data_IF_271220549896
#
_entry.id   IF_271220549896
#
_cell.length_a   1.000
_cell.length_b   1.000
_cell.length_c   1.000
_cell.angle_alpha   90.00
_cell.angle_beta   90.00
_cell.angle_gamma   90.00
#
_symmetry.space_group_name_H-M   'P 1'
#
loop_
_entity.id
_entity.type
_entity.pdbx_description
1 polymer ?
#
# COMPACT_ATOMS: atom_id res chain seq x y z
N UNK A 1 26.50 -12.04 3.12
CA UNK A 1 24.88 -10.97 3.32
C UNK A 1 25.70 -9.70 4.67
N UNK A 2 25.05 -8.85 4.55
CA UNK A 2 25.40 -7.96 5.59
C UNK A 2 24.05 -8.41 6.60
N UNK A 3 24.11 -8.25 8.34
CA UNK A 3 23.12 -8.01 8.89
C UNK A 3 22.00 -7.15 8.39
N UNK A 4 22.08 -6.16 8.10
CA UNK A 4 21.25 -5.32 7.63
C UNK A 4 20.05 -6.08 6.46
N UNK A 5 20.61 -6.76 5.28
CA UNK A 5 20.08 -7.37 4.32
C UNK A 5 19.14 -8.75 5.10
N UNK A 6 19.70 -9.38 6.01
CA UNK A 6 18.95 -10.18 6.53
C UNK A 6 17.92 -9.72 7.92
N UNK A 7 17.90 -8.82 8.14
CA UNK A 7 17.38 -8.06 9.03
C UNK A 7 15.66 -6.94 7.96
N UNK A 8 16.50 -7.17 7.26
CA UNK A 8 15.24 -6.55 5.96
C UNK A 8 14.21 -7.39 5.37
N UNK A 9 14.67 -8.68 5.21
CA UNK A 9 14.72 -9.70 4.74
C UNK A 9 13.33 -10.50 5.58
N UNK A 10 13.86 -10.45 6.59
CA UNK A 10 13.08 -10.58 8.37
C UNK A 10 11.41 -9.90 8.17
N UNK A 11 11.84 -8.41 7.91
CA UNK A 11 11.02 -7.73 8.59
C UNK A 11 9.96 -7.71 7.18
N UNK A 12 9.90 -7.82 6.24
CA UNK A 12 9.48 -7.95 4.92
C UNK A 12 9.03 -9.61 5.35
N UNK A 13 9.07 -10.54 5.11
CA UNK A 13 8.71 -11.87 5.35
C UNK A 13 7.49 -11.72 6.49
N UNK A 14 7.90 -11.07 8.18
CA UNK A 14 6.90 -10.82 8.75
C UNK A 14 5.95 -10.02 8.75
N UNK A 15 6.16 -8.93 7.79
CA UNK A 15 4.72 -8.13 7.08
C UNK A 15 4.13 -8.68 6.21
N UNK A 16 4.32 -9.24 5.08
CA UNK A 16 3.96 -10.46 4.84
C UNK A 16 2.87 -11.31 5.43
N UNK A 17 3.55 -12.12 6.16
CA UNK A 17 2.81 -13.08 7.43
C UNK A 17 1.81 -12.60 7.94
N UNK A 18 1.76 -11.23 8.42
CA UNK A 18 0.91 -10.32 9.22
C UNK A 18 -0.43 -9.95 8.37
N UNK A 19 0.17 -9.75 7.05
CA UNK A 19 -0.89 -9.58 5.95
C UNK A 19 -1.52 -10.69 5.92
N UNK A 20 -1.00 -11.50 5.44
CA UNK A 20 -1.85 -13.09 5.09
C UNK A 20 -2.40 -13.72 5.98
N UNK A 21 -2.34 -13.50 7.30
CA UNK A 21 -3.26 -13.82 8.16
C UNK A 21 -4.59 -13.03 8.63
N UNK A 22 -4.36 -11.70 8.30
CA UNK A 22 -5.16 -10.43 8.69
C UNK A 22 -5.33 -10.02 10.09
N UNK A 23 -4.00 -10.31 10.58
CA UNK A 23 -3.54 -9.74 11.88
C UNK A 23 -3.57 -8.27 12.54
N UNK A 24 -3.45 -7.49 11.52
CA UNK A 24 -3.17 -6.29 11.53
C UNK A 24 -4.01 -5.63 9.89
N UNK A 25 -4.27 -4.37 9.79
CA UNK A 25 -5.04 -3.36 8.64
C UNK A 25 -3.43 -3.45 7.64
N UNK A 26 -3.69 -3.78 6.75
CA UNK A 26 -2.38 -3.36 5.86
C UNK A 26 -1.70 -2.23 5.90
N UNK A 27 -2.45 -1.01 5.88
CA UNK A 27 -1.57 0.23 6.69
C UNK A 27 -0.83 0.75 7.74
N UNK A 28 -1.12 -0.39 8.75
CA UNK A 28 -0.60 -0.65 10.30
C UNK A 28 0.69 -1.30 9.68
N UNK A 29 0.46 -2.00 8.72
CA UNK A 29 1.66 -3.43 8.60
C UNK A 29 2.95 -2.88 7.88
N UNK A 30 2.51 -2.18 6.94
CA UNK A 30 3.49 -1.46 6.23
C UNK A 30 3.96 -0.47 6.98
N UNK A 31 3.17 0.57 7.85
CA UNK A 31 3.91 1.82 8.32
C UNK A 31 5.14 0.83 9.66
N UNK A 32 4.19 0.24 10.30
CA UNK A 32 5.85 -0.57 11.13
C UNK A 32 6.46 -1.06 10.58
N UNK A 33 6.51 -1.97 9.40
CA UNK A 33 7.97 -2.19 8.93
C UNK A 33 8.52 -0.84 8.62
N UNK A 34 8.23 -0.16 7.80
CA UNK A 34 9.18 1.12 7.82
C UNK A 34 9.79 1.72 9.15
N UNK A 35 8.84 2.15 10.06
CA UNK A 35 9.09 2.33 11.22
C UNK A 35 10.10 1.57 12.21
N UNK A 36 9.71 0.28 11.56
CA UNK A 36 11.19 -1.36 12.75
C UNK A 36 12.05 -0.62 11.65
N UNK A 37 12.40 -0.38 10.10
CA UNK A 37 13.71 -0.61 9.26
C UNK A 37 14.21 0.60 9.74
N UNK A 38 13.95 1.74 9.96
CA UNK A 38 14.40 3.57 10.23
C UNK A 38 14.64 3.66 11.39
N UNK A 39 14.07 2.92 12.70
CA UNK A 39 14.79 2.70 14.06
C UNK A 39 15.69 1.63 14.27
N UNK A 40 15.74 0.53 13.07
CA UNK A 40 16.90 -0.19 13.12
C UNK A 40 18.18 0.36 12.00
N UNK A 41 18.39 1.80 12.04
CA UNK A 41 19.24 2.56 10.89
C UNK A 41 19.39 1.72 9.10
N UNK A 42 18.41 0.61 8.75
CA UNK A 42 18.53 0.17 7.85
C UNK A 42 18.05 1.00 6.73
N UNK A 43 17.52 1.90 6.90
CA UNK A 43 16.68 2.86 5.90
C UNK A 43 16.66 4.51 6.60
N UNK A 44 16.79 5.48 5.52
CA UNK A 44 16.78 6.87 5.86
C UNK A 44 15.06 7.28 6.25
N UNK A 45 15.08 8.33 6.73
CA UNK A 45 13.15 9.11 6.79
C UNK A 45 12.88 9.39 5.00
N UNK A 46 13.97 9.81 4.39
CA UNK A 46 13.33 9.97 3.08
C UNK A 46 13.36 8.81 2.12
N UNK A 47 14.09 7.70 2.36
CA UNK A 47 13.93 6.64 1.59
C UNK A 47 12.34 5.75 2.10
N UNK A 48 12.47 5.98 3.38
CA UNK A 48 11.04 5.02 3.92
C UNK A 48 9.72 6.08 3.76
N UNK A 49 9.98 7.08 3.44
CA UNK A 49 9.09 8.15 3.01
C UNK A 49 9.12 8.04 1.14
N UNK A 50 9.37 8.13 0.47
CA UNK A 50 9.76 8.11 -0.54
C UNK A 50 8.61 6.95 -1.63
N UNK A 51 7.89 5.78 -0.57
CA UNK A 51 6.82 4.79 -1.52
C UNK A 51 5.52 6.11 -1.15
N UNK A 52 5.40 7.06 -0.35
CA UNK A 52 4.03 7.75 -0.24
C UNK A 52 4.02 8.73 -1.24
N UNK A 53 5.37 9.17 -2.26
CA UNK A 53 5.72 10.02 -3.01
C UNK A 53 5.18 8.98 -4.41
N UNK A 54 5.18 8.09 -4.39
CA UNK A 54 4.28 7.63 -6.09
C UNK A 54 3.39 7.78 -6.12
N UNK A 55 3.12 7.86 -7.74
CA UNK A 55 2.14 8.43 -8.44
C UNK A 55 0.92 7.28 -8.01
N UNK A 56 1.05 5.95 -7.94
CA UNK A 56 0.58 4.93 -8.14
C UNK A 56 -0.97 5.06 -6.87
N UNK A 57 -0.94 5.15 -5.74
CA UNK A 57 -1.82 5.67 -4.88
C UNK A 57 -2.31 6.54 -5.47
N UNK A 58 -1.99 7.62 -5.62
CA UNK A 58 -2.36 8.68 -6.38
C UNK A 58 -3.67 8.57 -7.46
N UNK A 59 -3.26 7.84 -8.39
CA UNK A 59 -4.32 7.20 -9.27
C UNK A 59 -5.01 6.84 -8.86
N UNK A 60 -4.90 5.72 -8.18
CA UNK A 60 -5.83 5.13 -7.43
C UNK A 60 -6.81 5.86 -6.70
N UNK A 61 -6.59 6.42 -5.75
CA UNK A 61 -7.47 7.50 -5.46
C UNK A 61 -8.53 8.70 -6.42
N UNK A 62 -7.81 9.26 -7.23
CA UNK A 62 -8.93 9.79 -8.58
C UNK A 62 -9.50 8.79 -8.95
N UNK A 63 -9.28 7.47 -9.21
CA UNK A 63 -9.75 6.54 -10.09
C UNK A 63 -11.36 6.31 -9.03
N UNK A 64 -11.20 6.39 -7.36
CA UNK A 64 -12.16 5.71 -6.44
C UNK A 64 -13.01 7.08 -6.51
N UNK A 65 -12.69 8.34 -6.65
CA UNK A 65 -13.46 9.54 -6.88
C UNK A 65 -14.11 9.57 -8.39
N UNK A 66 -13.72 9.01 -9.57
CA UNK A 66 -14.48 8.68 -10.56
C UNK A 66 -15.65 8.00 -10.43
N UNK A 67 -15.20 6.75 -9.72
CA UNK A 67 -16.31 5.83 -9.34
C UNK A 67 -16.70 6.10 -9.01
N UNK A 68 -16.70 7.05 -7.65
CA UNK A 68 -18.13 7.11 -6.89
C UNK A 68 -19.04 8.44 -7.78
N UNK A 69 -18.57 9.46 -8.85
CA UNK A 69 -19.23 10.06 -9.29
C UNK A 69 -19.97 9.42 -10.38
N UNK A 70 -19.19 8.29 -11.02
CA UNK A 70 -20.13 7.35 -11.64
C UNK A 70 -21.62 6.96 -10.98
N UNK A 71 -21.06 6.39 -9.69
CA UNK A 71 -22.19 5.65 -8.98
C UNK A 71 -23.43 6.68 -8.95
N UNK A 72 -23.04 7.79 -8.31
CA UNK A 72 -24.08 8.99 -8.16
C UNK A 72 -25.20 9.26 -9.24
N UNK A 73 -24.49 9.48 -10.37
CA UNK A 73 -24.80 9.56 -11.33
C UNK A 73 -26.15 8.84 -12.00
N UNK A 74 -25.90 7.80 -12.11
CA UNK A 74 -26.55 6.21 -12.10
C UNK A 74 -25.45 5.99 -13.95
N UNK A 75 -24.67 6.13 -13.83
CA UNK A 75 -23.66 6.00 -15.38
C UNK A 75 -23.24 4.81 -15.15
N UNK A 76 -23.65 4.04 -14.68
CA UNK A 76 -22.78 3.07 -14.56
C UNK A 76 -24.05 1.91 -15.17
N UNK A 77 -25.46 1.94 -15.12
CA UNK A 77 -26.23 1.11 -15.36
C UNK A 77 -26.21 1.38 -17.32
N UNK A 78 -26.02 2.52 -17.80
CA UNK A 78 -25.60 2.95 -19.47
C UNK A 78 -24.62 1.69 -19.70
N UNK A 79 -23.32 2.17 -19.00
CA UNK A 79 -22.47 1.43 -19.30
C UNK A 79 -22.11 0.15 -19.57
N UNK A 80 -22.65 -0.82 -18.16
CA UNK A 80 -23.03 -2.07 -17.89
C UNK A 80 -24.06 -2.92 -19.42
N UNK A 81 -24.59 -2.12 -19.56
CA UNK A 81 -25.84 -2.55 -20.71
C UNK A 81 -25.15 -2.15 -22.32
N UNK A 82 -23.79 -1.57 -22.24
CA UNK A 82 -22.88 -1.92 -23.64
C UNK A 82 -21.94 -2.89 -23.61
N UNK A 83 -21.98 -3.24 -22.35
CA UNK A 83 -21.19 -4.45 -22.29
C UNK A 83 -21.72 -6.08 -22.24
N UNK A 84 -22.27 -6.10 -22.02
CA UNK A 84 -23.40 -7.32 -22.27
C UNK A 84 -24.39 -7.50 -23.44
#
# INVERSE_FOLDING_TARGET
MSAEAWLTLAVTAITVAVMLRGLAPPSVSLLGAAVVLMAAGVTEPEQALAGFANPAPFTVGALLVVARAAHETGALVPALSTML
#
